data_IF_744364759655
#
_entry.id   IF_744364759655
#
_cell.length_a   1.000
_cell.length_b   1.000
_cell.length_c   1.000
_cell.angle_alpha   90.00
_cell.angle_beta   90.00
_cell.angle_gamma   90.00
#
_symmetry.space_group_name_H-M   'P 1'
#
loop_
_entity.id
_entity.type
_entity.pdbx_description
1 polymer ?
#
# COMPACT_ATOMS: atom_id res chain seq x y z
N UNK A 1 -15.09 -11.71 -5.86
CA UNK A 1 -13.64 -11.33 -5.37
C UNK A 1 -13.97 -11.32 -3.65
N UNK A 2 -13.81 -12.17 -2.81
CA UNK A 2 -13.45 -11.79 -1.63
C UNK A 2 -12.43 -10.73 -0.89
N UNK A 3 -12.78 -10.20 -0.09
CA UNK A 3 -12.00 -8.51 0.52
C UNK A 3 -10.65 -9.12 1.02
N UNK A 4 -10.25 -9.93 1.21
CA UNK A 4 -8.55 -10.36 1.73
C UNK A 4 -8.34 -10.61 0.19
N UNK A 5 -8.76 -11.10 -1.22
CA UNK A 5 -7.86 -10.64 -2.47
C UNK A 5 -8.10 -9.44 -3.31
N UNK A 6 -9.03 -8.86 -2.66
CA UNK A 6 -8.70 -7.18 -2.95
C UNK A 6 -7.99 -6.19 -2.52
N UNK A 7 -7.83 -6.71 -0.79
CA UNK A 7 -6.68 -5.62 -0.19
C UNK A 7 -5.13 -6.69 -0.94
N UNK A 8 -5.02 -7.82 -1.05
CA UNK A 8 -3.90 -8.27 -1.58
C UNK A 8 -3.53 -7.61 -2.86
N UNK A 9 -4.10 -7.16 -4.17
CA UNK A 9 -3.96 -6.39 -5.51
C UNK A 9 -4.17 -5.42 -5.35
N UNK A 10 -5.17 -4.40 -4.28
CA UNK A 10 -4.63 -2.83 -4.22
C UNK A 10 -3.20 -2.84 -3.88
N UNK A 11 -2.90 -3.64 -2.88
CA UNK A 11 -2.15 -3.15 -1.90
C UNK A 11 -0.72 -3.74 -2.77
N UNK A 12 -0.41 -4.60 -3.96
CA UNK A 12 0.53 -5.24 -4.18
C UNK A 12 0.54 -4.58 -5.63
N UNK A 13 -0.37 -3.50 -6.19
CA UNK A 13 -0.56 -2.50 -7.27
C UNK A 13 0.26 -1.35 -6.71
N UNK A 14 -0.39 -0.84 -5.29
CA UNK A 14 0.34 0.48 -4.60
C UNK A 14 1.68 0.10 -4.53
N UNK A 15 2.08 -0.87 -3.83
CA UNK A 15 3.84 -0.98 -3.57
C UNK A 15 4.55 -0.79 -5.37
N UNK A 16 3.81 -1.52 -6.09
CA UNK A 16 4.39 -1.39 -7.18
C UNK A 16 4.89 0.30 -7.92
N UNK A 17 3.51 0.57 -7.66
CA UNK A 17 3.29 1.99 -8.01
C UNK A 17 4.42 2.80 -7.06
N UNK A 18 4.43 2.48 -6.07
CA UNK A 18 5.13 3.34 -4.95
C UNK A 18 6.65 3.54 -5.29
N UNK A 19 6.91 1.79 -5.52
CA UNK A 19 8.13 1.58 -5.80
C UNK A 19 8.72 1.88 -6.95
N UNK A 20 8.36 2.52 -8.12
CA UNK A 20 8.58 2.55 -9.55
C UNK A 20 8.59 3.96 -9.24
N UNK A 21 7.84 4.98 -8.81
CA UNK A 21 8.03 6.54 -8.17
C UNK A 21 9.18 6.78 -7.74
N UNK A 22 9.58 5.98 -6.19
CA UNK A 22 10.78 6.18 -5.74
C UNK A 22 11.86 5.72 -6.13
N UNK A 23 12.22 5.16 -7.25
CA UNK A 23 13.27 4.96 -8.11
C UNK A 23 13.48 5.58 -8.86
N UNK A 24 12.24 6.36 -9.62
CA UNK A 24 12.30 7.37 -10.56
C UNK A 24 12.89 8.83 -9.97
N UNK A 25 12.22 9.31 -8.45
CA UNK A 25 13.17 10.35 -6.95
C UNK A 25 14.03 9.88 -7.14
N UNK A 26 14.74 8.27 -7.07
CA UNK A 26 16.67 8.49 -6.40
C UNK A 26 17.37 8.63 -7.75
N UNK A 27 16.86 8.61 -8.89
CA UNK A 27 17.31 9.11 -10.17
C UNK A 27 17.27 10.55 -10.05
N UNK A 28 16.39 11.05 -10.40
CA UNK A 28 16.23 12.25 -9.92
C UNK A 28 16.99 13.28 -9.21
N UNK A 29 16.92 12.71 -8.02
CA UNK A 29 18.10 13.42 -7.26
C UNK A 29 19.30 13.16 -7.17
N UNK A 30 20.20 12.16 -8.20
CA UNK A 30 21.58 11.73 -8.72
C UNK A 30 21.83 11.25 -7.41
N UNK A 31 20.98 9.87 -6.91
CA UNK A 31 21.65 8.70 -6.75
C UNK A 31 21.63 7.52 -7.45
N UNK A 32 22.47 7.30 -7.67
CA UNK A 32 22.72 5.61 -8.21
C UNK A 32 21.93 4.69 -7.98
N UNK A 33 20.97 3.91 -8.66
CA UNK A 33 20.15 2.71 -8.37
C UNK A 33 20.87 1.52 -7.84
N UNK A 34 22.26 1.89 -8.13
CA UNK A 34 23.20 0.86 -7.08
C UNK A 34 23.42 0.75 -5.98
N UNK A 35 23.21 2.24 -5.28
CA UNK A 35 23.67 2.20 -3.77
C UNK A 35 22.29 1.78 -2.85
N UNK A 36 23.50 1.43 -1.92
CA UNK A 36 22.77 1.02 -0.84
C UNK A 36 21.67 1.02 -0.07
N UNK A 37 21.60 2.70 -0.16
CA UNK A 37 20.61 3.17 0.88
C UNK A 37 19.07 3.70 -0.66
N UNK A 38 19.66 3.23 -1.81
CA UNK A 38 17.94 3.30 -2.97
C UNK A 38 17.84 1.81 -2.25
N UNK A 39 18.74 0.45 -2.03
CA UNK A 39 18.10 -0.72 -1.93
C UNK A 39 17.29 -1.07 -0.55
N UNK A 40 17.45 -0.41 0.23
CA UNK A 40 17.19 -0.41 1.68
C UNK A 40 15.64 0.40 1.83
N UNK A 41 15.73 1.09 1.09
CA UNK A 41 14.49 1.80 1.02
C UNK A 41 13.53 0.91 0.07
N UNK A 42 13.59 0.44 -1.18
CA UNK A 42 13.24 -0.09 -1.69
C UNK A 42 12.67 -1.68 -1.08
N UNK A 43 13.57 -2.40 -0.74
CA UNK A 43 13.77 -3.47 0.33
C UNK A 43 12.64 -3.02 1.14
N UNK A 44 12.79 -2.36 1.78
CA UNK A 44 10.97 -2.39 2.76
C UNK A 44 9.78 -1.91 2.07
N UNK A 45 9.59 -1.39 1.15
CA UNK A 45 8.38 -1.35 0.03
C UNK A 45 7.81 -2.97 -0.41
N UNK A 46 8.89 -3.43 -0.49
CA UNK A 46 8.34 -5.33 -0.76
C UNK A 46 7.85 -5.92 0.62
N UNK A 47 9.12 -5.64 1.50
CA UNK A 47 8.87 -6.38 2.81
C UNK A 47 7.53 -6.06 3.23
N UNK A 48 6.83 -4.48 3.39
CA UNK A 48 5.78 -4.37 3.70
C UNK A 48 4.29 -5.12 3.06
N UNK A 49 4.67 -4.74 1.66
CA UNK A 49 3.91 -5.42 1.12
C UNK A 49 3.98 -7.37 1.00
N UNK A 50 4.92 -7.72 1.24
CA UNK A 50 4.50 -8.93 1.65
C UNK A 50 4.12 -9.48 3.04
N UNK A 51 4.35 -8.45 4.11
CA UNK A 51 3.87 -8.58 5.56
C UNK A 51 2.48 -8.70 5.27
N UNK A 52 1.99 -7.38 4.21
CA UNK A 52 0.45 -7.12 3.91
C UNK A 52 -0.52 -8.40 3.71
N UNK A 53 0.38 -8.75 2.60
CA UNK A 53 -0.08 -9.99 1.71
C UNK A 53 -0.48 -11.09 2.44
N UNK A 54 0.73 -11.77 3.44
CA UNK A 54 0.70 -12.72 4.33
C UNK A 54 -0.28 -12.85 5.28
N UNK A 55 -0.18 -11.61 5.84
CA UNK A 55 -1.57 -11.46 6.96
C UNK A 55 -2.86 -11.21 6.25
N UNK A 56 -2.90 -10.78 5.35
CA UNK A 56 -4.32 -11.38 4.82
C UNK A 56 -4.89 -12.16 4.36
N UNK A 57 -3.74 -13.23 4.19
CA UNK A 57 -3.76 -14.70 3.93
C UNK A 57 -4.67 -15.34 5.47
N UNK A 58 -3.51 -15.18 6.52
CA UNK A 58 -3.60 -15.58 7.87
C UNK A 58 -5.07 -14.85 8.85
N UNK A 59 -5.70 -14.40 7.78
CA UNK A 59 -6.60 -13.72 8.55
C UNK A 59 -7.16 -13.32 10.20
N UNK A 60 -5.83 -13.00 10.70
CA UNK A 60 -5.66 -12.32 11.97
C UNK A 60 -6.32 -10.94 11.77
N UNK A 61 -6.56 -10.98 13.23
CA UNK A 61 -6.85 -9.48 14.24
C UNK A 61 -6.52 -8.33 13.56
N UNK A 62 -5.12 -8.01 13.62
CA UNK A 62 -3.93 -7.30 13.09
C UNK A 62 -3.85 -6.99 11.37
N UNK A 63 -4.90 -7.69 11.06
CA UNK A 63 -4.40 -7.68 9.08
C UNK A 63 -4.93 -6.09 8.76
N UNK A 64 -6.07 -6.07 9.22
CA UNK A 64 -6.74 -4.74 8.89
C UNK A 64 -5.92 -3.31 9.46
N UNK A 65 -5.44 -3.70 10.54
CA UNK A 65 -4.47 -2.14 10.62
C UNK A 65 -3.20 -2.33 9.53
N UNK A 66 -2.76 -3.09 9.92
CA UNK A 66 -1.03 -3.15 8.61
C UNK A 66 -1.73 -2.82 7.76
N UNK A 67 -2.45 -3.35 7.00
CA UNK A 67 -3.38 -2.89 5.64
C UNK A 67 -3.28 -1.92 5.66
N UNK A 68 -4.00 -1.08 6.70
CA UNK A 68 -4.45 0.61 6.52
C UNK A 68 -2.68 0.67 6.61
N UNK A 69 -2.52 0.58 7.46
CA UNK A 69 -0.65 1.60 7.79
C UNK A 69 -0.35 1.42 6.69
N UNK A 70 0.17 0.01 5.89
CA UNK A 70 1.03 0.03 4.88
C UNK A 70 0.57 1.12 3.76
N UNK A 71 -0.51 0.59 3.36
CA UNK A 71 -1.38 1.31 2.50
C UNK A 71 -1.01 3.13 2.42
N UNK A 72 -1.93 3.62 4.07
CA UNK A 72 -1.25 4.64 3.73
C UNK A 72 0.25 5.12 3.81
N UNK A 73 1.26 4.17 3.77
CA UNK A 73 2.80 4.51 3.61
C UNK A 73 2.85 4.98 2.20
N UNK A 74 2.53 4.17 1.41
CA UNK A 74 2.87 3.99 -0.01
C UNK A 74 1.67 5.00 -0.21
N UNK A 75 0.83 5.62 0.20
CA UNK A 75 -0.22 6.58 -0.54
C UNK A 75 0.88 7.76 -0.03
N UNK A 76 1.77 7.86 1.27
CA UNK A 76 2.33 9.06 1.67
C UNK A 76 3.72 9.14 0.77
N UNK A 77 4.49 7.82 0.48
CA UNK A 77 5.27 7.91 -0.50
C UNK A 77 5.18 8.41 -1.84
N UNK A 78 4.04 7.84 -2.80
CA UNK A 78 3.25 8.26 -3.62
C UNK A 78 2.87 10.15 -3.80
N UNK A 79 2.53 10.77 -2.48
CA UNK A 79 2.23 12.04 -2.90
C UNK A 79 3.52 12.86 -2.33
N UNK A 80 4.79 12.09 -1.68
CA UNK A 80 6.12 12.60 -1.88
C UNK A 80 6.87 13.03 -3.11
N UNK A 81 6.17 12.09 -3.87
CA UNK A 81 7.10 11.92 -5.42
C UNK A 81 6.43 12.89 -6.45
N UNK A 82 5.03 13.16 -5.83
CA UNK A 82 4.09 14.09 -6.43
C UNK A 82 4.61 15.79 -6.25
N UNK A 83 5.22 15.57 -5.13
CA UNK A 83 5.66 16.89 -4.92
C UNK A 83 7.19 17.76 -5.62
N UNK A 84 7.96 16.37 -4.92
CA UNK A 84 9.38 15.99 -5.28
C UNK A 84 9.75 16.35 -6.94
N UNK A 85 8.73 16.02 -8.08
CA UNK A 85 9.29 15.65 -9.22
C UNK A 85 9.19 17.57 -9.96
N UNK A 86 10.72 17.17 -10.29
CA UNK A 86 11.00 18.64 -11.06
C UNK A 86 12.16 17.91 -12.40
N UNK A 87 11.87 18.81 -13.62
CA UNK A 87 10.83 19.37 -13.88
C UNK A 87 9.73 18.92 -14.22
N UNK A 88 8.42 19.77 -13.90
CA UNK A 88 6.79 19.33 -14.08
C UNK A 88 6.13 19.34 -15.24
N UNK A 89 6.86 20.24 -15.75
CA UNK A 89 5.84 20.61 -17.09
C UNK A 89 6.77 19.73 -18.10
N UNK A 90 7.65 19.04 -17.86
CA UNK A 90 8.18 18.16 -19.18
C UNK A 90 7.14 16.99 -19.04
N UNK A 91 7.28 16.10 -20.59
CA UNK A 91 6.50 14.94 -20.64
C UNK A 91 6.76 13.78 -19.22
N UNK A 92 8.05 14.12 -19.32
CA UNK A 92 8.28 12.84 -18.22
C UNK A 92 7.98 13.25 -16.79
N UNK A 93 7.82 14.65 -16.43
CA UNK A 93 7.23 15.14 -15.18
C UNK A 93 5.72 14.88 -14.90
N UNK A 94 4.71 15.14 -16.13
CA UNK A 94 3.35 14.72 -15.88
C UNK A 94 3.07 13.16 -15.57
N UNK A 95 3.76 12.74 -16.73
CA UNK A 95 3.69 10.79 -16.06
C UNK A 95 3.81 10.36 -14.95
N UNK A 96 4.77 10.91 -14.04
CA UNK A 96 5.33 10.72 -12.50
C UNK A 96 4.00 11.36 -11.88
N UNK A 97 3.42 12.52 -12.38
CA UNK A 97 2.35 13.14 -11.97
C UNK A 97 1.45 12.21 -11.49
N UNK A 98 1.00 11.74 -12.97
CA UNK A 98 -0.45 11.21 -13.38
C UNK A 98 0.04 9.37 -12.38
N UNK A 99 1.11 9.35 -12.46
CA UNK A 99 1.45 7.82 -12.05
C UNK A 99 1.29 8.02 -10.21
N UNK A 100 1.48 9.16 -9.51
CA UNK A 100 1.48 9.84 -8.46
C UNK A 100 0.35 9.61 -7.85
N UNK A 101 -0.93 10.30 -8.97
CA UNK A 101 -2.04 10.34 -8.69
C UNK A 101 -2.99 8.57 -8.26
N UNK A 102 -2.52 8.36 -9.27
CA UNK A 102 -3.14 6.64 -9.33
C UNK A 102 -2.32 6.06 -8.10
N UNK A 103 -1.39 6.39 -7.76
CA UNK A 103 -0.66 5.85 -6.67
C UNK A 103 -1.58 5.99 -5.14
N UNK A 104 -1.56 7.38 -4.97
CA UNK A 104 -2.36 7.85 -4.26
C UNK A 104 -3.62 7.21 -3.81
N UNK A 105 -4.83 7.24 -5.09
CA UNK A 105 -5.68 6.26 -5.52
C UNK A 105 -6.14 4.99 -4.88
N UNK A 106 -4.84 4.66 -5.27
CA UNK A 106 -4.99 2.95 -5.22
C UNK A 106 -4.46 3.00 -3.64
N UNK A 107 -3.17 3.69 -3.17
CA UNK A 107 -3.43 3.53 -1.87
C UNK A 107 -4.92 3.96 -0.73
N UNK A 108 -5.59 4.66 -1.18
CA UNK A 108 -6.81 5.54 -0.52
C UNK A 108 -7.44 4.06 -0.83
N UNK A 109 -7.79 3.65 -1.52
CA UNK A 109 -8.32 2.16 -1.80
C UNK A 109 -7.83 1.11 -1.08
N UNK A 110 -7.18 0.68 -1.16
CA UNK A 110 -6.57 0.05 -0.10
C UNK A 110 -6.78 0.29 2.04
N UNK A 111 -6.92 1.66 2.58
CA UNK A 111 -6.97 1.90 3.39
C UNK A 111 -8.54 1.42 4.11
N UNK A 112 -9.34 1.74 2.43
CA UNK A 112 -10.70 1.37 3.12
C UNK A 112 -11.41 0.07 3.06
N UNK A 113 -10.58 -0.90 2.02
CA UNK A 113 -10.57 -2.28 2.38
C UNK A 113 -10.20 -3.22 2.99
N UNK A 114 -9.16 -2.05 4.07
CA UNK A 114 -8.29 -2.48 5.15
C UNK A 114 -9.51 -2.27 6.35
N UNK A 115 -9.79 -1.23 6.35
CA UNK A 115 -10.82 -0.91 7.27
C UNK A 115 -12.62 -1.93 6.84
N UNK A 116 -12.10 -1.93 6.00
CA UNK A 116 -13.67 -2.95 5.78
C UNK A 116 -13.42 -4.45 6.55
N UNK A 117 -12.37 -5.14 6.38
CA UNK A 117 -11.95 -6.28 6.56
C UNK A 117 -12.14 -6.39 8.36
N UNK A 118 -11.51 -5.35 9.16
CA UNK A 118 -11.79 -5.35 10.48
C UNK A 118 -13.30 -5.09 10.65
N UNK A 119 -14.20 -4.48 10.10
CA UNK A 119 -15.22 -4.54 10.33
C UNK A 119 -15.95 -6.20 10.19
N UNK A 120 -15.96 -6.18 9.13
CA UNK A 120 -15.93 -7.97 8.68
C UNK A 120 -15.88 -8.91 10.00
N UNK A 121 -14.49 -8.62 10.20
CA UNK A 121 -14.15 -9.93 11.84
C UNK A 121 -14.61 -9.65 12.37
N UNK A 122 -15.24 -8.33 13.06
CA UNK A 122 -16.20 -8.04 14.23
C UNK A 122 -17.54 -8.64 14.59
N UNK A 123 -17.58 -8.37 13.44
CA UNK A 123 -19.29 -9.58 13.01
C UNK A 123 -19.10 -10.66 12.90
N UNK A 124 -17.96 -11.27 12.13
CA UNK A 124 -17.84 -12.43 12.05
C UNK A 124 -17.79 -13.58 13.91
N UNK A 125 -17.27 -12.41 14.20
CA UNK A 125 -16.64 -12.60 16.18
C UNK A 125 -17.96 -12.44 16.55
N UNK A 126 -18.88 -11.82 16.75
CA UNK A 126 -20.08 -11.08 17.34
C UNK A 126 -21.29 -12.37 17.00
N UNK A 127 -21.13 -12.61 15.42
CA UNK A 127 -22.19 -13.74 15.49
C UNK A 127 -21.78 -15.05 16.13
N UNK A 128 -20.85 -15.43 15.90
CA UNK A 128 -20.43 -16.31 16.64
C UNK A 128 -20.51 -16.92 18.30
N UNK A 129 -20.22 -15.84 18.89
CA UNK A 129 -20.53 -15.26 20.11
C UNK A 129 -22.02 -15.51 20.64
N UNK A 130 -22.82 -14.71 19.91
CA UNK A 130 -24.28 -15.23 19.79
C UNK A 130 -24.63 -16.68 19.53
N UNK A 131 -23.86 -17.27 18.22
CA UNK A 131 -24.58 -18.90 18.13
C UNK A 131 -24.02 -19.82 19.28
N UNK A 132 -23.12 -19.48 20.50
CA UNK A 132 -22.72 -20.01 21.11
C UNK A 132 -23.31 -19.96 22.77
N UNK A 133 -23.90 -18.59 22.79
CA UNK A 133 -24.87 -17.94 23.87
C UNK A 133 -26.24 -18.77 23.44
N UNK A 134 -26.76 -19.08 22.59
CA UNK A 134 -28.20 -19.77 21.70
C UNK A 134 -27.69 -21.08 22.27
N UNK A 135 -27.00 -21.88 22.34
CA UNK A 135 -26.50 -23.19 22.20
C UNK A 135 -26.46 -23.74 24.14
#
# INVERSE_FOLDING_TARGET
MKNNEKVVIVTSVAAVIALVLDAFMFVQHGHSLTSSSVWSRLLLFIILAIVVNGLSFLKMRFCGYATILVNLYFAIASLAAFQMVSPRESAYGLFIQALSIVGILVGAAGIYYGAKQRTDYTKAKFEKMKEQMKK
#
